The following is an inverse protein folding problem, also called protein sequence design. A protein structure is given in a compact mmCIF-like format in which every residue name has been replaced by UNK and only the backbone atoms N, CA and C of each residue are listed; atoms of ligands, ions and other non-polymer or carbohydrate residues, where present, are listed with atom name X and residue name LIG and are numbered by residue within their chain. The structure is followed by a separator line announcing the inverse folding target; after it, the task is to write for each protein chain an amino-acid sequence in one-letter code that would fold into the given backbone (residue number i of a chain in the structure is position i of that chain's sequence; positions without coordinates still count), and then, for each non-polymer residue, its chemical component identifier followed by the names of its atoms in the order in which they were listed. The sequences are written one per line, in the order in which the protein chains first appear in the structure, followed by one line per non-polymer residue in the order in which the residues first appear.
data_IF_440238597618
#
_entry.id   IF_440238597618
#
_cell.length_a   1.000
_cell.length_b   1.000
_cell.length_c   1.000
_cell.angle_alpha   90.00
_cell.angle_beta   90.00
_cell.angle_gamma   90.00
#
_symmetry.space_group_name_H-M   'P 1'
#
loop_
_entity.id
_entity.type
_entity.pdbx_description
1 polymer ?
#
# COMPACT_ATOMS: atom_id res chain seq x y z
N UNK A 1 89.21 20.21 16.13
CA UNK A 1 87.70 19.82 16.85
C UNK A 1 87.09 18.85 16.63
N UNK A 2 87.37 17.69 17.57
CA UNK A 2 85.94 15.94 17.23
C UNK A 2 84.76 17.32 18.02
N UNK A 3 83.70 17.13 17.49
CA UNK A 3 82.18 16.86 17.86
C UNK A 3 81.75 15.69 18.31
N UNK A 4 81.65 15.60 19.72
CA UNK A 4 81.31 13.85 20.16
C UNK A 4 79.47 13.91 19.73
N UNK A 5 78.66 13.65 18.55
CA UNK A 5 77.51 13.12 18.35
C UNK A 5 76.94 12.07 19.52
N UNK A 6 76.11 12.60 20.52
CA UNK A 6 75.40 12.26 21.25
C UNK A 6 74.19 11.13 20.66
N UNK A 7 74.27 10.42 20.42
CA UNK A 7 73.29 9.38 19.72
C UNK A 7 72.34 8.84 20.46
N UNK A 8 71.04 9.88 20.31
CA UNK A 8 70.17 9.51 21.79
C UNK A 8 69.03 7.92 21.14
N UNK A 9 69.65 7.23 21.20
CA UNK A 9 68.68 5.82 21.44
C UNK A 9 67.40 6.38 21.85
N UNK A 10 66.61 6.07 21.46
CA UNK A 10 65.02 6.58 22.44
C UNK A 10 64.77 4.96 22.81
N UNK A 11 64.95 4.54 23.51
CA UNK A 11 64.69 3.34 23.96
C UNK A 11 63.15 2.78 23.62
N UNK A 12 62.57 2.12 22.68
CA UNK A 12 61.30 1.65 23.13
C UNK A 12 60.58 1.03 23.94
N UNK A 13 59.73 1.59 24.48
CA UNK A 13 59.00 1.34 25.50
C UNK A 13 58.48 -0.32 25.57
N UNK A 14 59.46 -1.24 26.72
CA UNK A 14 58.95 -2.35 26.85
C UNK A 14 57.66 -2.59 26.85
N UNK A 15 56.81 -3.34 26.47
CA UNK A 15 55.33 -3.35 26.23
C UNK A 15 54.91 -4.67 27.21
N UNK A 16 54.02 -4.13 28.70
CA UNK A 16 53.17 -5.46 29.11
C UNK A 16 53.00 -6.11 28.14
N UNK A 17 52.58 -7.40 29.04
CA UNK A 17 52.22 -8.53 28.40
C UNK A 17 50.69 -8.77 27.69
N UNK A 18 50.13 -7.62 28.58
CA UNK A 18 48.70 -7.40 28.29
C UNK A 18 48.57 -5.90 26.97
N UNK A 19 49.65 -5.43 27.17
CA UNK A 19 49.98 -4.65 26.28
C UNK A 19 49.98 -5.07 24.62
N UNK A 20 50.98 -6.09 24.46
CA UNK A 20 51.08 -6.97 23.31
C UNK A 20 50.32 -7.80 23.04
N UNK A 21 49.05 -8.13 24.14
CA UNK A 21 47.93 -9.06 23.65
C UNK A 21 47.05 -8.16 22.85
N UNK A 22 46.84 -6.75 23.79
CA UNK A 22 46.16 -6.02 22.92
C UNK A 22 46.44 -5.75 21.17
N UNK A 23 47.62 -5.14 21.21
CA UNK A 23 48.17 -4.85 19.63
C UNK A 23 47.56 -6.24 19.08
N UNK A 24 48.05 -7.27 19.45
CA UNK A 24 47.98 -8.27 18.22
C UNK A 24 46.87 -9.02 18.24
N UNK A 25 45.77 -8.84 19.12
CA UNK A 25 44.14 -8.90 18.93
C UNK A 25 43.35 -7.31 18.01
N UNK A 26 44.31 -6.23 17.78
CA UNK A 26 44.11 -5.17 16.93
C UNK A 26 44.67 -5.83 15.72
N UNK A 27 46.01 -6.62 15.74
CA UNK A 27 46.56 -6.82 13.95
C UNK A 27 44.97 -7.79 13.44
N UNK A 28 45.27 -9.29 14.54
CA UNK A 28 43.97 -9.63 13.93
C UNK A 28 42.81 -9.90 13.63
N UNK A 29 42.07 -8.23 14.43
CA UNK A 29 40.92 -7.60 13.76
C UNK A 29 41.39 -6.95 12.45
N UNK A 30 42.28 -6.12 12.13
CA UNK A 30 42.21 -5.41 11.35
C UNK A 30 43.06 -6.55 9.90
N UNK A 31 43.38 -7.55 10.11
CA UNK A 31 43.38 -8.84 9.31
C UNK A 31 42.42 -9.39 8.53
N UNK A 32 41.21 -9.63 9.77
CA UNK A 32 40.16 -10.28 9.53
C UNK A 32 39.17 -9.47 8.95
N UNK A 33 39.62 -7.84 8.89
CA UNK A 33 38.97 -6.50 8.18
C UNK A 33 39.03 -6.78 7.10
N UNK A 34 40.42 -6.52 6.73
CA UNK A 34 41.09 -6.74 5.46
C UNK A 34 40.40 -8.03 4.44
N UNK A 35 40.84 -8.53 4.97
CA UNK A 35 40.24 -9.89 4.28
C UNK A 35 38.59 -9.96 3.94
N UNK A 36 37.84 -9.80 4.84
CA UNK A 36 36.15 -9.15 4.40
C UNK A 36 35.87 -8.42 3.13
N UNK A 37 37.11 -7.43 3.96
CA UNK A 37 37.11 -6.17 2.41
C UNK A 37 37.57 -6.38 1.20
N UNK A 38 38.22 -7.43 0.92
CA UNK A 38 39.04 -8.31 -0.29
C UNK A 38 38.24 -9.13 -0.71
N UNK A 39 37.36 -9.98 -0.04
CA UNK A 39 36.33 -10.87 -0.57
C UNK A 39 34.90 -9.78 -1.03
N UNK A 40 34.29 -9.40 0.01
CA UNK A 40 33.61 -8.00 -0.74
C UNK A 40 33.84 -7.26 -2.37
N UNK A 41 35.57 -7.04 -2.08
CA UNK A 41 35.91 -6.52 -3.64
C UNK A 41 35.33 -7.39 -4.75
N UNK A 42 36.33 -8.68 -4.23
CA UNK A 42 36.07 -9.76 -5.43
C UNK A 42 34.64 -10.66 -5.89
N UNK A 43 33.48 -10.30 -4.84
CA UNK A 43 32.21 -10.60 -5.16
C UNK A 43 31.09 -9.47 -5.42
N UNK A 44 31.80 -8.33 -6.00
CA UNK A 44 30.60 -7.39 -6.17
C UNK A 44 30.01 -8.35 -7.20
N UNK A 45 28.45 -8.73 -7.35
CA UNK A 45 28.52 -9.14 -8.82
C UNK A 45 28.07 -7.49 -9.79
N UNK A 46 28.89 -8.08 -10.95
CA UNK A 46 28.37 -7.29 -12.31
C UNK A 46 27.00 -7.14 -12.02
N UNK A 47 26.06 -6.46 -11.26
CA UNK A 47 25.17 -6.13 -11.95
C UNK A 47 25.21 -5.60 -13.37
N UNK A 48 24.55 -6.59 -13.99
CA UNK A 48 24.59 -6.02 -15.44
C UNK A 48 22.93 -4.93 -15.11
N UNK A 49 23.32 -3.96 -14.99
CA UNK A 49 22.21 -3.06 -15.34
C UNK A 49 22.06 -3.02 -16.47
N UNK A 50 21.06 -3.87 -17.29
CA UNK A 50 20.78 -3.70 -18.51
C UNK A 50 20.62 -2.33 -18.93
N UNK A 51 21.07 -1.53 -19.86
CA UNK A 51 20.67 -0.63 -20.82
C UNK A 51 19.26 -0.35 -21.18
N UNK A 52 18.33 -1.50 -20.56
CA UNK A 52 16.79 -1.12 -20.94
C UNK A 52 16.68 0.65 -20.30
N UNK A 53 16.18 1.80 -21.43
CA UNK A 53 15.23 2.54 -21.43
C UNK A 53 14.24 2.39 -20.31
N UNK A 54 13.95 3.55 -19.59
CA UNK A 54 13.12 3.16 -18.34
C UNK A 54 11.62 3.37 -19.32
N UNK A 55 10.96 2.25 -18.84
CA UNK A 55 9.40 1.87 -19.47
C UNK A 55 8.82 2.90 -19.78
N UNK A 56 8.55 4.12 -19.68
CA UNK A 56 8.04 5.66 -19.78
C UNK A 56 8.85 5.84 -20.96
N UNK A 57 9.78 5.50 -21.61
CA UNK A 57 10.18 5.59 -23.07
C UNK A 57 10.18 4.84 -23.66
N UNK A 58 9.74 3.91 -23.83
CA UNK A 58 8.76 2.53 -24.45
C UNK A 58 7.88 2.18 -24.52
N UNK A 59 6.93 2.23 -23.16
CA UNK A 59 5.67 1.99 -23.32
C UNK A 59 5.05 3.48 -23.03
N UNK A 60 3.66 3.05 -23.49
CA UNK A 60 2.51 4.32 -23.86
C UNK A 60 2.48 4.84 -22.03
N UNK A 61 3.01 5.41 -20.99
CA UNK A 61 2.52 5.44 -19.93
C UNK A 61 2.22 7.37 -19.35
N UNK A 62 1.54 7.37 -19.82
CA UNK A 62 0.75 8.30 -18.81
C UNK A 62 0.80 9.23 -17.78
N UNK A 63 1.73 10.29 -17.19
CA UNK A 63 2.18 10.29 -16.00
C UNK A 63 0.72 11.01 -15.47
N UNK A 64 -0.17 10.97 -15.63
CA UNK A 64 -2.00 11.38 -15.86
C UNK A 64 -2.57 10.89 -14.16
N UNK A 65 -2.11 10.00 -13.75
CA UNK A 65 -3.10 9.18 -12.94
C UNK A 65 -3.65 10.36 -11.51
N UNK A 66 -2.72 11.23 -11.63
CA UNK A 66 -3.20 12.10 -10.37
C UNK A 66 -4.12 13.19 -11.08
N UNK A 67 -3.76 13.57 -12.72
CA UNK A 67 -4.91 14.42 -13.00
C UNK A 67 -6.36 13.50 -13.00
N UNK A 68 -6.31 12.14 -13.51
CA UNK A 68 -7.41 11.03 -13.88
C UNK A 68 -7.76 11.26 -11.96
N UNK A 69 -6.94 11.03 -10.96
CA UNK A 69 -7.61 11.11 -9.33
C UNK A 69 -8.82 12.36 -8.97
N UNK A 70 -7.86 13.43 -9.53
CA UNK A 70 -8.42 14.96 -9.58
C UNK A 70 -9.67 14.93 -10.11
N UNK A 71 -10.29 14.35 -11.49
CA UNK A 71 -10.73 14.45 -12.27
C UNK A 71 -11.96 13.68 -11.38
N UNK A 72 -11.47 12.30 -10.81
CA UNK A 72 -12.46 11.40 -10.19
C UNK A 72 -12.82 11.79 -8.83
N UNK A 73 -11.68 13.13 -8.14
CA UNK A 73 -12.53 13.41 -6.96
C UNK A 73 -13.53 14.44 -7.28
N UNK A 74 -13.47 15.15 -8.36
CA UNK A 74 -14.55 16.19 -8.71
C UNK A 74 -15.72 16.01 -9.10
N UNK A 75 -15.41 14.71 -9.93
CA UNK A 75 -17.28 14.38 -10.53
C UNK A 75 -17.66 13.34 -9.18
N UNK A 76 -17.08 12.77 -8.16
CA UNK A 76 -17.15 12.26 -7.11
C UNK A 76 -17.86 12.87 -6.06
N UNK A 77 -17.27 14.48 -6.02
CA UNK A 77 -17.96 15.42 -5.25
C UNK A 77 -19.71 16.12 -5.66
N UNK A 78 -20.10 15.69 -7.20
CA UNK A 78 -20.93 16.68 -7.63
C UNK A 78 -22.11 14.85 -6.94
N UNK A 79 -21.42 13.88 -6.86
CA UNK A 79 -22.20 12.72 -6.76
C UNK A 79 -23.16 12.66 -5.11
N UNK A 80 -24.56 12.48 -5.07
CA UNK A 80 -25.28 11.94 -4.13
C UNK A 80 -24.90 10.75 -3.26
N UNK A 81 -24.17 11.26 -1.50
CA UNK A 81 -23.37 10.62 -0.59
C UNK A 81 -24.25 9.25 -0.61
N UNK A 82 -25.14 8.65 -1.17
CA UNK A 82 -25.86 7.07 -1.27
C UNK A 82 -25.18 6.95 -2.12
N UNK A 83 -25.19 7.64 -3.33
CA UNK A 83 -24.67 6.38 -4.95
C UNK A 83 -22.97 6.52 -4.51
N UNK A 84 -22.61 6.88 -3.78
CA UNK A 84 -21.11 6.83 -3.50
C UNK A 84 -21.23 5.55 -2.49
N UNK A 85 -21.57 5.42 -1.99
CA UNK A 85 -21.60 4.31 -0.80
C UNK A 85 -22.30 3.05 -1.58
N UNK A 86 -23.10 3.11 -2.08
CA UNK A 86 -23.59 2.08 -3.58
C UNK A 86 -22.58 1.82 -3.80
N UNK A 87 -21.62 2.41 -4.62
CA UNK A 87 -20.51 1.85 -5.35
C UNK A 87 -19.43 1.04 -4.03
N UNK A 88 -19.10 1.87 -3.68
CA UNK A 88 -18.17 1.23 -2.11
C UNK A 88 -18.52 -0.51 -2.02
N UNK A 89 -20.16 -0.39 -2.01
CA UNK A 89 -20.39 -1.33 -0.52
C UNK A 89 -20.49 -2.57 -2.54
N UNK A 90 -21.09 -2.25 -3.43
CA UNK A 90 -20.74 -3.13 -4.64
C UNK A 90 -19.01 -3.68 -4.80
N UNK A 91 -18.42 -2.68 -4.43
CA UNK A 91 -16.41 -2.98 -4.32
C UNK A 91 -16.59 -4.39 -3.56
N UNK A 92 -16.57 -3.89 -2.13
CA UNK A 92 -16.95 -4.72 -1.15
C UNK A 92 -17.48 -6.35 -1.09
N UNK A 93 -18.67 -6.19 -1.76
CA UNK A 93 -19.06 -7.45 -2.01
C UNK A 93 -19.33 -8.42 -3.83
N UNK A 94 -17.88 -7.72 -3.75
CA UNK A 94 -17.36 -8.08 -5.48
C UNK A 94 -18.52 -8.32 -6.41
N UNK A 95 -19.68 -7.75 -6.65
CA UNK A 95 -20.71 -7.33 -7.66
C UNK A 95 -20.58 -6.19 -8.03
N UNK A 96 -20.34 -6.05 -9.73
CA UNK A 96 -20.24 -4.98 -9.91
C UNK A 96 -21.80 -4.00 -10.61
N UNK A 97 -21.27 -2.83 -10.08
CA UNK A 97 -22.80 -1.60 -9.73
C UNK A 97 -23.51 -1.44 -10.68
N UNK A 98 -23.55 -2.21 -11.78
CA UNK A 98 -23.90 -1.72 -13.49
C UNK A 98 -24.94 -3.43 -13.18
N UNK A 99 -24.66 -4.07 -12.77
CA UNK A 99 -26.06 -5.22 -12.28
C UNK A 99 -26.27 -4.87 -11.43
N UNK A 100 -26.04 -4.55 -10.18
CA UNK A 100 -26.76 -3.99 -8.85
C UNK A 100 -28.28 -2.63 -9.12
N UNK A 101 -27.76 -1.74 -10.37
CA UNK A 101 -28.78 -1.08 -11.16
C UNK A 101 -29.42 -1.41 -12.04
N UNK A 102 -28.82 -2.10 -12.50
CA UNK A 102 -29.84 -2.96 -13.56
C UNK A 102 -30.52 -3.80 -13.39
N UNK A 103 -31.34 -4.70 -14.31
CA UNK A 103 -32.34 -5.39 -14.30
C UNK A 103 -32.03 -6.94 -13.77
N UNK A 104 -30.81 -7.06 -13.83
CA UNK A 104 -30.06 -8.91 -13.19
C UNK A 104 -31.49 -9.18 -12.08
N UNK A 105 -31.69 -10.12 -12.69
CA UNK A 105 -32.71 -10.51 -11.76
C UNK A 105 -32.06 -12.51 -10.80
N UNK A 106 -30.63 -12.70 -11.24
CA UNK A 106 -29.85 -13.16 -10.32
C UNK A 106 -29.70 -13.26 -8.60
N UNK A 107 -30.25 -13.93 -7.88
CA UNK A 107 -30.30 -14.42 -6.72
C UNK A 107 -29.02 -14.01 -5.96
N UNK A 108 -28.01 -13.75 -6.06
CA UNK A 108 -26.78 -12.83 -5.45
C UNK A 108 -27.05 -11.68 -5.60
N UNK A 109 -27.26 -11.33 -6.95
CA UNK A 109 -27.39 -9.59 -7.43
C UNK A 109 -28.74 -9.50 -6.68
N UNK A 110 -29.74 -10.03 -6.76
CA UNK A 110 -30.91 -9.18 -5.61
C UNK A 110 -30.73 -9.41 -4.28
N UNK A 111 -29.86 -10.36 -3.94
CA UNK A 111 -29.82 -10.19 -2.34
C UNK A 111 -29.08 -9.03 -2.18
N UNK A 112 -27.59 -8.69 -2.65
CA UNK A 112 -27.26 -7.92 -2.52
C UNK A 112 -27.48 -6.49 -2.87
N UNK A 113 -28.34 -6.51 -3.80
CA UNK A 113 -29.10 -4.95 -4.01
C UNK A 113 -30.27 -4.79 -2.76
N UNK A 114 -31.17 -5.70 -2.30
CA UNK A 114 -31.77 -5.46 -1.23
C UNK A 114 -31.13 -5.51 -0.45
N UNK A 115 -29.75 -6.13 0.17
CA UNK A 115 -29.31 -5.49 1.46
C UNK A 115 -28.70 -3.91 1.39
N UNK A 116 -28.73 -3.92 0.13
CA UNK A 116 -27.85 -2.11 0.15
C UNK A 116 -28.68 -1.17 0.04
N UNK A 117 -29.86 -1.41 -0.15
CA UNK A 117 -31.16 -0.95 -0.26
C UNK A 117 -31.51 -0.54 1.15
N UNK A 118 -32.06 -1.59 2.71
CA UNK A 118 -31.88 -1.51 3.63
C UNK A 118 -30.38 -0.75 4.15
N UNK A 119 -29.23 -0.85 3.83
CA UNK A 119 -28.46 -0.47 4.25
C UNK A 119 -28.19 1.28 3.94
N UNK A 120 -28.52 1.81 2.95
CA UNK A 120 -28.39 2.93 2.40
C UNK A 120 -29.96 3.94 3.31
N UNK A 121 -30.60 3.53 3.38
CA UNK A 121 -32.16 3.68 4.65
C UNK A 121 -31.45 3.78 5.38
N UNK A 122 -30.87 3.10 6.42
CA UNK A 122 -30.44 2.91 7.94
C UNK A 122 -29.25 3.92 8.17
N UNK A 123 -28.24 4.58 7.03
CA UNK A 123 -27.24 5.23 6.91
C UNK A 123 -27.98 6.30 6.84
N UNK A 124 -28.53 7.03 5.93
CA UNK A 124 -28.87 8.31 5.36
C UNK A 124 -29.88 9.11 5.61
N UNK A 125 -31.22 7.84 6.25
CA UNK A 125 -32.40 8.26 6.52
C UNK A 125 -33.14 8.60 5.51
N UNK A 126 -32.92 8.45 4.27
CA UNK A 126 -33.87 8.40 3.06
C UNK A 126 -34.96 7.92 3.46
N UNK A 127 -35.99 8.89 2.57
CA UNK A 127 -37.69 7.78 2.05
C UNK A 127 -37.30 6.80 1.16
N UNK A 128 -38.61 6.15 1.06
CA UNK A 128 -38.45 4.88 0.49
C UNK A 128 -38.31 5.15 -1.45
N UNK A 129 -38.99 6.67 -1.48
CA UNK A 129 -38.95 6.82 -2.89
C UNK A 129 -37.60 7.39 -3.36
N UNK A 130 -36.80 8.27 -2.54
CA UNK A 130 -35.68 8.60 -2.38
C UNK A 130 -34.04 7.06 -2.72
N UNK A 131 -34.81 6.24 -2.18
CA UNK A 131 -33.68 4.96 -1.93
C UNK A 131 -34.31 4.63 -3.82
N UNK A 132 -35.47 4.34 -3.99
CA UNK A 132 -35.75 3.60 -5.41
C UNK A 132 -35.19 4.53 -6.52
N UNK A 133 -35.07 6.42 -6.05
CA UNK A 133 -34.10 6.83 -6.90
C UNK A 133 -33.07 7.04 -7.15
N UNK A 134 -32.43 6.54 -6.15
CA UNK A 134 -31.15 6.23 -5.99
C UNK A 134 -30.65 4.64 -7.01
N UNK A 135 -31.76 3.72 -7.06
CA UNK A 135 -31.15 2.95 -7.59
C UNK A 135 -31.88 2.47 -9.39
N UNK A 136 -32.43 3.68 -9.65
CA UNK A 136 -33.25 3.79 -10.97
C UNK A 136 -34.94 2.52 -11.03
N UNK A 137 -35.58 2.45 -9.45
CA UNK A 137 -36.32 1.53 -9.31
C UNK A 137 -37.66 2.20 -8.75
N UNK A 138 -38.95 1.74 -8.90
CA UNK A 138 -39.90 2.37 -8.03
C UNK A 138 -39.93 2.01 -6.35
N UNK A 139 -40.48 2.85 -5.50
CA UNK A 139 -40.95 2.65 -4.43
C UNK A 139 -40.76 1.82 -3.58
N UNK A 140 -42.19 1.34 -3.91
CA UNK A 140 -42.37 -0.23 -3.99
C UNK A 140 -41.65 -1.59 -3.87
N UNK A 141 -40.39 -1.09 -4.92
CA UNK A 141 -39.63 -1.93 -4.61
C UNK A 141 -38.51 -2.12 -3.85
N UNK A 142 -38.09 -0.68 -3.22
CA UNK A 142 -37.55 -0.09 -2.20
C UNK A 142 -38.41 -0.97 -0.78
N UNK A 143 -39.39 -0.74 -0.85
CA UNK A 143 -40.21 -1.00 0.10
C UNK A 143 -40.15 -2.73 0.32
N UNK A 144 -40.78 -3.11 -0.82
CA UNK A 144 -40.42 -5.02 -0.39
C UNK A 144 -38.67 -5.19 -0.23
N UNK A 145 -38.12 -5.16 -0.63
CA UNK A 145 -36.61 -5.12 -0.04
C UNK A 145 -36.19 -4.67 1.32
N UNK A 146 -36.33 -3.92 1.92
CA UNK A 146 -36.18 -2.95 2.75
C UNK A 146 -36.94 -4.02 4.03
N UNK A 147 -38.32 -4.47 3.60
CA UNK A 147 -39.00 -5.35 4.89
C UNK A 147 -38.45 -6.90 4.52
N UNK A 148 -38.14 -7.47 3.53
CA UNK A 148 -37.47 -8.60 3.03
C UNK A 148 -35.75 -9.01 3.94
N UNK A 149 -35.27 -7.61 4.46
CA UNK A 149 -34.30 -7.88 5.44
C UNK A 149 -34.36 -8.01 6.49
N UNK A 150 -35.05 -6.75 6.96
CA UNK A 150 -35.77 -6.48 7.94
C UNK A 150 -36.44 -7.74 8.79
N UNK A 151 -37.37 -8.66 8.29
CA UNK A 151 -37.28 -9.84 8.59
C UNK A 151 -36.66 -11.15 8.50
N UNK A 152 -35.67 -10.85 7.40
CA UNK A 152 -34.34 -11.60 7.62
C UNK A 152 -33.77 -11.50 9.34
N UNK A 153 -33.80 -10.29 9.38
CA UNK A 153 -33.10 -9.84 10.63
C UNK A 153 -33.04 -9.58 11.84
N UNK A 154 -34.58 -10.45 11.93
CA UNK A 154 -35.31 -10.29 13.23
C UNK A 154 -36.16 -8.63 13.47
N UNK A 155 -35.52 -8.12 12.61
CA UNK A 155 -35.70 -6.37 13.16
C UNK A 155 -37.22 -5.93 12.69
N UNK A 156 -38.28 -6.64 13.10
CA UNK A 156 -39.80 -5.90 12.78
C UNK A 156 -40.02 -5.11 13.80
N UNK A 157 -40.42 -3.67 13.59
CA UNK A 157 -40.91 -2.41 14.51
C UNK A 157 -42.24 -2.69 14.00
#
# INVERSE_FOLDING_TARGET
MMVAVYDMTLQAPVLTPYQAQLRQAHRLRQQKFARAACKARLSKPQIEVMDRPPLWKTAQIAFDAHVRAYQLHLANRLVRPEVLYLKQRCAELHIPYREVIGKNALKPVVEARRLIMWEIREKFGLSYADVGRAFGRDQSTAISAIQTVEARRGLKR
#
